data_IF_885141370149
#
_entry.id   IF_885141370149
#
_cell.length_a   1.000
_cell.length_b   1.000
_cell.length_c   1.000
_cell.angle_alpha   90.00
_cell.angle_beta   90.00
_cell.angle_gamma   90.00
#
_symmetry.space_group_name_H-M   'P 1'
#
loop_
_entity.id
_entity.type
_entity.pdbx_description
1 polymer ?
#
# COMPACT_ATOMS: atom_id res chain seq x y z
N UNK A 1 29.97 -14.70 -0.68
CA UNK A 1 28.55 -14.17 0.26
C UNK A 1 27.75 -14.76 1.24
N UNK A 2 27.32 -14.80 2.39
CA UNK A 2 26.20 -15.72 2.75
C UNK A 2 25.62 -14.89 4.07
N UNK A 3 24.86 -15.83 4.90
CA UNK A 3 23.87 -15.15 5.60
C UNK A 3 24.20 -16.07 7.02
N UNK A 4 24.68 -15.38 8.25
CA UNK A 4 24.63 -15.95 9.46
C UNK A 4 23.88 -15.55 10.70
N UNK A 5 22.91 -16.47 10.97
CA UNK A 5 22.30 -16.05 12.38
C UNK A 5 22.60 -15.49 13.20
N UNK A 6 22.01 -14.95 13.83
CA UNK A 6 23.27 -14.11 15.11
C UNK A 6 22.76 -15.00 15.99
N UNK A 7 21.88 -15.89 16.71
CA UNK A 7 21.96 -16.78 17.84
C UNK A 7 23.00 -17.55 17.81
N UNK A 8 22.57 -18.77 17.01
CA UNK A 8 23.70 -20.29 16.84
C UNK A 8 24.55 -19.95 16.16
N UNK A 9 24.99 -19.19 15.24
CA UNK A 9 25.89 -19.10 14.00
C UNK A 9 25.85 -20.04 13.25
N UNK A 10 24.20 -20.25 13.10
CA UNK A 10 24.30 -21.35 11.76
C UNK A 10 24.38 -20.51 10.30
N UNK A 11 24.90 -20.58 9.47
CA UNK A 11 25.50 -19.79 8.58
C UNK A 11 24.94 -20.65 6.99
N UNK A 12 24.23 -19.77 5.90
CA UNK A 12 23.61 -20.16 4.80
C UNK A 12 24.30 -19.17 3.97
N UNK A 13 24.84 -19.99 2.48
CA UNK A 13 24.67 -19.41 0.99
C UNK A 13 23.72 -18.63 0.94
N UNK A 14 23.86 -17.89 -0.28
CA UNK A 14 23.13 -16.78 -0.63
C UNK A 14 21.88 -18.23 -1.50
N UNK A 15 21.78 -18.53 -1.96
CA UNK A 15 20.77 -20.05 -2.23
C UNK A 15 20.32 -20.61 -1.31
N UNK A 16 20.15 -20.53 -0.11
CA UNK A 16 19.52 -20.62 0.90
C UNK A 16 20.30 -22.30 1.49
N UNK A 17 20.96 -22.41 1.09
CA UNK A 17 21.96 -24.04 1.68
C UNK A 17 22.50 -23.47 2.87
N UNK A 18 22.41 -24.63 3.97
CA UNK A 18 23.49 -24.58 4.56
C UNK A 18 24.91 -24.65 4.65
N UNK A 19 25.51 -23.92 4.96
CA UNK A 19 26.27 -24.12 5.15
C UNK A 19 27.53 -24.45 5.66
N UNK A 20 27.31 -24.16 7.32
CA UNK A 20 27.78 -24.62 7.94
C UNK A 20 26.70 -24.78 9.25
N UNK A 21 26.65 -25.48 10.17
CA UNK A 21 26.66 -25.61 11.47
C UNK A 21 27.62 -25.76 12.65
N UNK A 22 27.47 -24.69 13.62
CA UNK A 22 28.70 -24.90 14.99
C UNK A 22 28.89 -26.16 15.19
N UNK A 23 30.02 -26.67 15.07
CA UNK A 23 30.48 -27.94 15.76
C UNK A 23 29.92 -29.09 14.93
N UNK A 24 29.44 -28.98 14.17
CA UNK A 24 28.95 -30.32 13.03
C UNK A 24 29.95 -31.06 12.49
N UNK A 25 31.10 -31.05 12.40
CA UNK A 25 32.21 -31.74 11.99
C UNK A 25 33.25 -32.53 13.32
N UNK A 26 32.30 -31.75 14.50
CA UNK A 26 33.30 -32.10 15.60
C UNK A 26 32.40 -33.27 16.46
N UNK A 27 31.64 -34.19 15.83
CA UNK A 27 30.15 -34.65 16.63
C UNK A 27 29.42 -33.98 17.31
N UNK A 28 29.22 -32.97 17.16
CA UNK A 28 28.01 -31.88 18.00
C UNK A 28 26.86 -32.42 17.28
N UNK A 29 26.40 -33.07 15.78
CA UNK A 29 25.54 -33.63 15.05
C UNK A 29 25.99 -35.03 14.21
N UNK A 30 24.84 -35.84 14.53
CA UNK A 30 24.97 -36.78 13.78
C UNK A 30 25.18 -37.19 12.18
N UNK A 31 26.02 -37.99 11.61
CA UNK A 31 26.62 -37.94 10.41
C UNK A 31 25.75 -37.84 9.46
N UNK A 32 23.91 -38.30 9.62
CA UNK A 32 23.12 -37.63 8.64
C UNK A 32 22.43 -36.50 8.77
N UNK A 33 22.76 -35.24 9.57
CA UNK A 33 22.36 -34.45 9.50
C UNK A 33 22.56 -33.25 8.35
N UNK A 34 21.71 -32.79 7.62
CA UNK A 34 21.16 -32.40 6.69
C UNK A 34 21.65 -32.91 5.57
N UNK A 35 22.04 -34.02 5.53
CA UNK A 35 22.37 -34.96 3.90
C UNK A 35 21.07 -34.61 3.14
N UNK A 36 20.19 -34.28 2.87
CA UNK A 36 19.22 -34.35 2.78
C UNK A 36 18.11 -32.93 2.19
N UNK A 37 19.20 -31.57 2.74
CA UNK A 37 18.93 -30.84 2.78
C UNK A 37 17.95 -30.03 4.05
N UNK A 38 17.37 -30.98 4.80
CA UNK A 38 16.05 -30.50 5.19
C UNK A 38 16.55 -29.58 6.77
N UNK A 39 17.91 -28.99 6.73
CA UNK A 39 17.80 -27.74 7.41
C UNK A 39 18.36 -26.05 6.88
N UNK A 40 18.26 -26.56 5.32
CA UNK A 40 18.32 -25.17 4.46
C UNK A 40 17.13 -24.40 4.58
N UNK A 41 17.02 -23.28 4.09
CA UNK A 41 16.34 -21.92 4.45
C UNK A 41 14.86 -22.31 3.38
N UNK A 42 14.15 -22.46 3.67
CA UNK A 42 12.88 -22.54 2.85
C UNK A 42 12.86 -21.87 1.90
N UNK A 43 12.92 -22.20 0.47
CA UNK A 43 12.23 -21.09 -0.45
C UNK A 43 11.10 -20.68 -0.26
N UNK A 44 10.64 -19.48 -0.80
CA UNK A 44 9.62 -19.37 -0.83
C UNK A 44 8.77 -19.78 -2.62
N UNK A 45 7.71 -20.32 -2.40
CA UNK A 45 6.98 -20.72 -3.77
C UNK A 45 6.69 -20.16 -4.53
N UNK A 46 6.95 -18.71 -4.64
CA UNK A 46 6.61 -17.73 -5.51
C UNK A 46 7.17 -16.75 -5.00
N UNK A 47 8.47 -16.02 -6.18
CA UNK A 47 8.69 -14.55 -5.71
C UNK A 47 9.16 -13.70 -6.95
N UNK A 48 8.72 -12.72 -6.70
CA UNK A 48 8.79 -11.97 -8.15
C UNK A 48 9.32 -10.41 -8.35
N UNK A 49 9.61 -9.93 -9.08
CA UNK A 49 10.41 -8.71 -8.89
C UNK A 49 9.68 -7.79 -10.32
N UNK A 50 8.57 -6.62 -9.56
CA UNK A 50 8.06 -5.77 -10.53
C UNK A 50 8.92 -4.47 -10.51
N UNK A 51 9.62 -3.85 -11.24
CA UNK A 51 10.60 -2.74 -11.38
C UNK A 51 11.29 -2.16 -9.74
N UNK A 52 11.82 -3.41 -9.26
CA UNK A 52 12.37 -2.99 -7.82
C UNK A 52 11.19 -3.37 -6.43
N UNK A 53 10.27 -3.39 -6.93
CA UNK A 53 9.25 -3.75 -5.90
C UNK A 53 9.58 -5.54 -6.18
N UNK A 54 9.67 -5.93 -4.44
CA UNK A 54 9.49 -7.53 -4.48
C UNK A 54 8.68 -8.00 -3.90
N UNK A 55 7.81 -9.52 -4.33
CA UNK A 55 6.69 -9.75 -4.13
C UNK A 55 7.13 -10.92 -4.19
N UNK A 56 6.21 -11.63 -2.55
CA UNK A 56 6.44 -13.00 -2.38
C UNK A 56 5.11 -13.68 -2.55
N UNK A 57 4.68 -15.02 -2.32
CA UNK A 57 3.59 -15.88 -1.75
C UNK A 57 4.10 -17.04 -1.38
N UNK A 58 3.87 -17.39 0.10
CA UNK A 58 3.73 -18.63 0.38
C UNK A 58 2.42 -19.72 -0.39
N UNK A 59 1.72 -19.20 -1.04
CA UNK A 59 0.58 -19.86 -2.24
C UNK A 59 1.62 -20.30 -3.47
N UNK A 60 1.92 -21.68 -3.44
CA UNK A 60 2.56 -22.15 -5.31
C UNK A 60 1.51 -21.89 -6.47
N UNK A 61 0.18 -21.65 -5.53
CA UNK A 61 -0.83 -21.42 -7.06
C UNK A 61 -1.85 -20.09 -7.17
N UNK A 62 -0.88 -18.94 -6.99
CA UNK A 62 -1.20 -17.87 -6.83
C UNK A 62 -1.15 -17.18 -8.53
N UNK A 63 -1.58 -16.38 -8.86
CA UNK A 63 -1.42 -15.53 -10.33
C UNK A 63 0.18 -15.30 -10.27
N UNK A 64 0.78 -14.82 -11.61
CA UNK A 64 1.76 -14.49 -11.55
C UNK A 64 2.06 -13.13 -11.60
N UNK A 65 2.75 -12.45 -10.81
CA UNK A 65 2.83 -10.99 -10.29
C UNK A 65 1.97 -9.90 -11.26
N UNK A 66 2.59 -10.18 -12.74
CA UNK A 66 2.11 -9.13 -13.70
C UNK A 66 0.37 -8.97 -13.63
N UNK A 67 -0.22 -10.52 -13.69
CA UNK A 67 -1.40 -10.83 -14.06
C UNK A 67 -1.95 -10.35 -12.70
N UNK A 68 -1.66 -10.79 -11.65
CA UNK A 68 -2.32 -10.40 -10.21
C UNK A 68 -2.17 -9.21 -10.31
N UNK A 69 -0.88 -8.17 -10.05
CA UNK A 69 -0.86 -6.34 -10.15
C UNK A 69 -1.89 -6.03 -11.76
N UNK A 70 -2.25 -6.02 -12.93
CA UNK A 70 -2.91 -5.68 -13.64
C UNK A 70 -2.73 -4.84 -14.24
N UNK A 71 -3.72 -3.81 -14.03
CA UNK A 71 -3.79 -2.27 -14.52
C UNK A 71 -2.85 -1.42 -13.60
N UNK A 72 -3.23 -2.12 -12.00
CA UNK A 72 -1.90 -1.33 -11.49
C UNK A 72 -0.49 -1.16 -11.34
N UNK A 73 -0.03 -1.92 -12.31
CA UNK A 73 1.22 -1.88 -13.15
C UNK A 73 1.66 -0.13 -13.55
N UNK A 74 0.43 0.06 -14.06
CA UNK A 74 0.35 1.75 -14.69
C UNK A 74 0.70 2.82 -13.57
N UNK A 75 0.56 2.85 -12.48
CA UNK A 75 0.82 3.71 -11.26
C UNK A 75 2.19 3.13 -10.42
N UNK A 76 2.21 2.06 -10.47
CA UNK A 76 3.64 1.67 -10.06
C UNK A 76 4.75 2.44 -11.37
N UNK A 77 4.51 2.12 -12.39
CA UNK A 77 5.14 2.82 -13.62
C UNK A 77 5.42 4.16 -13.52
N UNK A 78 4.64 5.15 -12.99
CA UNK A 78 4.46 6.36 -12.47
C UNK A 78 5.12 6.71 -11.68
N UNK A 79 5.08 5.60 -11.09
CA UNK A 79 5.86 5.79 -9.57
C UNK A 79 7.33 6.00 -9.48
N UNK A 80 7.80 4.66 -10.39
CA UNK A 80 8.87 4.68 -10.69
C UNK A 80 9.63 5.41 -11.90
N UNK A 81 8.71 5.73 -12.87
CA UNK A 81 9.75 6.65 -13.75
C UNK A 81 9.62 8.30 -13.08
N UNK A 82 9.21 8.81 -11.54
CA UNK A 82 9.85 10.27 -11.02
C UNK A 82 11.58 10.08 -11.16
N UNK A 83 11.93 8.82 -11.32
CA UNK A 83 12.96 8.18 -10.60
C UNK A 83 14.04 7.59 -11.77
N UNK A 84 14.61 8.32 -12.52
CA UNK A 84 15.58 7.69 -13.23
C UNK A 84 17.10 6.87 -12.54
N UNK A 85 17.13 7.17 -11.59
CA UNK A 85 18.18 6.39 -10.66
C UNK A 85 18.04 5.61 -9.98
N UNK A 86 16.53 5.38 -10.29
CA UNK A 86 15.70 4.64 -9.20
C UNK A 86 15.32 4.74 -8.08
N UNK A 87 14.70 4.14 -7.32
CA UNK A 87 14.05 4.59 -5.69
C UNK A 87 14.96 4.10 -5.02
N UNK A 88 14.73 4.57 -3.75
CA UNK A 88 15.32 4.33 -2.45
C UNK A 88 14.20 4.17 -1.23
N UNK A 89 14.33 3.43 -0.72
CA UNK A 89 13.74 3.75 1.15
C UNK A 89 14.96 4.49 2.02
N UNK A 90 13.89 5.32 2.56
CA UNK A 90 14.74 7.13 3.39
C UNK A 90 15.17 5.31 4.59
N UNK A 91 15.93 5.90 5.31
CA UNK A 91 16.06 5.33 6.71
C UNK A 91 15.55 5.60 7.47
N UNK A 92 14.83 4.84 8.71
CA UNK A 92 14.13 4.70 9.46
C UNK A 92 12.77 3.91 8.89
N UNK A 93 11.62 3.88 9.93
CA UNK A 93 10.46 2.88 9.61
C UNK A 93 10.07 3.04 10.95
N UNK A 94 8.38 3.87 10.75
CA UNK A 94 7.47 3.82 11.86
C UNK A 94 6.89 2.55 11.92
N UNK A 95 6.68 2.07 13.24
CA UNK A 95 5.64 0.83 13.23
C UNK A 95 4.93 1.24 14.79
N UNK A 96 3.35 1.40 14.37
CA UNK A 96 2.89 1.38 15.35
C UNK A 96 1.59 0.34 15.54
N UNK A 97 0.80 -0.42 16.66
CA UNK A 97 -0.48 -0.79 16.46
C UNK A 97 -1.31 -0.02 16.55
N UNK A 98 -2.97 -0.20 16.32
CA UNK A 98 -4.40 0.41 16.61
C UNK A 98 -5.19 -0.83 17.08
N UNK A 99 -5.97 -0.67 18.06
CA UNK A 99 -7.34 -1.21 18.78
C UNK A 99 -8.50 -1.73 17.30
N UNK A 100 -8.04 -2.17 16.63
CA UNK A 100 -9.32 -2.41 15.40
C UNK A 100 -8.57 -2.81 13.96
N UNK A 101 -9.89 -3.46 13.95
CA UNK A 101 -9.72 -4.28 12.39
C UNK A 101 -8.81 -3.90 11.57
N UNK A 102 -7.88 -4.37 10.33
CA UNK A 102 -7.09 -4.18 9.39
C UNK A 102 -8.31 -3.11 8.50
N UNK A 103 -8.95 -3.19 8.33
CA UNK A 103 -10.31 -3.23 7.18
C UNK A 103 -10.42 -1.60 6.80
N UNK A 104 -10.11 -1.19 8.36
CA UNK A 104 -10.39 -0.09 8.68
C UNK A 104 -9.28 1.18 8.12
N UNK A 105 -8.25 0.92 8.26
CA UNK A 105 -6.74 1.14 7.65
C UNK A 105 -6.80 1.25 6.18
N UNK A 106 -7.48 -0.39 5.41
CA UNK A 106 -7.99 -0.27 3.78
C UNK A 106 -8.52 0.40 3.50
N UNK A 107 -9.48 1.39 4.55
CA UNK A 107 -10.62 2.24 3.56
C UNK A 107 -9.55 3.23 3.71
N UNK A 108 -9.51 3.45 4.64
CA UNK A 108 -8.88 5.24 5.02
C UNK A 108 -8.06 5.36 4.15
N UNK A 109 -7.24 4.48 4.28
CA UNK A 109 -5.86 5.04 3.00
C UNK A 109 -6.60 5.47 1.67
N UNK A 110 -7.73 5.28 1.19
CA UNK A 110 -8.49 5.86 -0.05
C UNK A 110 -10.01 6.21 -0.05
N UNK A 111 -9.82 7.13 1.28
CA UNK A 111 -11.05 7.64 1.25
C UNK A 111 -10.83 9.31 1.69
N UNK A 112 -11.57 9.67 0.51
CA UNK A 112 -11.34 11.11 0.46
C UNK A 112 -12.39 11.80 1.50
N UNK A 113 -13.68 11.37 1.55
CA UNK A 113 -14.09 11.86 2.44
C UNK A 113 -13.86 12.23 3.82
N UNK A 114 -13.42 11.37 4.78
CA UNK A 114 -12.96 11.58 5.92
C UNK A 114 -12.26 13.15 5.80
N UNK A 115 -11.73 13.51 4.97
CA UNK A 115 -10.17 14.44 4.95
C UNK A 115 -10.20 15.85 5.87
N UNK A 116 -11.33 15.98 5.20
CA UNK A 116 -11.92 17.77 5.37
C UNK A 116 -12.52 17.56 7.09
N UNK A 117 -12.90 16.74 7.49
CA UNK A 117 -13.35 16.42 8.46
C UNK A 117 -12.25 15.94 10.12
N UNK A 118 -11.76 14.97 9.52
CA UNK A 118 -10.46 14.80 10.50
C UNK A 118 -9.50 15.05 10.62
N UNK A 119 -9.01 15.61 9.43
CA UNK A 119 -7.74 16.31 9.32
C UNK A 119 -7.93 18.22 9.26
N UNK A 120 -9.08 18.69 9.63
CA UNK A 120 -9.28 19.56 10.41
C UNK A 120 -8.30 20.50 10.55
N UNK A 121 -7.41 20.10 11.29
CA UNK A 121 -6.10 20.43 12.55
C UNK A 121 -5.09 20.74 11.42
N UNK A 122 -4.62 19.65 10.82
CA UNK A 122 -3.74 19.39 9.21
C UNK A 122 -4.19 20.75 8.07
N UNK A 123 -5.08 20.64 7.69
CA UNK A 123 -5.59 21.99 6.32
C UNK A 123 -5.43 22.76 7.45
N UNK A 124 -6.31 23.54 8.63
CA UNK A 124 -5.69 24.58 9.23
C UNK A 124 -4.54 24.77 8.98
N UNK A 125 -3.80 23.98 9.79
CA UNK A 125 -2.14 24.44 9.95
C UNK A 125 -1.32 24.95 8.92
N UNK A 126 -1.74 24.01 7.69
CA UNK A 126 -1.21 24.01 6.12
C UNK A 126 -1.21 25.38 5.67
N UNK A 127 -2.63 25.79 5.74
CA UNK A 127 -3.44 27.23 5.26
C UNK A 127 -2.61 28.22 5.88
N UNK A 128 -2.52 28.21 7.45
CA UNK A 128 -1.78 29.59 7.94
C UNK A 128 -0.19 29.02 7.55
N UNK A 129 0.80 28.27 7.16
CA UNK A 129 2.08 28.31 6.89
C UNK A 129 2.07 28.76 5.50
N UNK A 130 0.74 28.33 4.72
CA UNK A 130 0.74 29.14 3.29
C UNK A 130 0.57 30.39 2.98
N UNK A 131 -0.32 30.77 4.32
CA UNK A 131 -0.32 32.00 4.18
C UNK A 131 0.97 33.05 3.96
N UNK A 132 1.65 32.79 5.59
CA UNK A 132 2.54 33.42 5.83
C UNK A 132 3.98 33.40 4.75
N UNK A 133 4.38 31.99 4.22
CA UNK A 133 5.42 31.85 3.25
C UNK A 133 4.76 32.08 1.64
N UNK A 134 3.57 32.44 1.36
CA UNK A 134 3.21 32.96 -0.08
C UNK A 134 2.78 32.18 -0.84
N UNK A 135 2.23 30.88 -0.02
CA UNK A 135 1.57 29.66 -1.02
C UNK A 135 2.56 28.39 -1.50
N UNK A 136 3.73 28.12 -1.27
CA UNK A 136 4.28 27.66 -1.53
C UNK A 136 5.05 26.54 -0.53
N UNK A 137 4.66 26.18 0.49
CA UNK A 137 5.37 25.25 1.55
C UNK A 137 4.33 23.90 1.08
N UNK A 138 2.86 24.08 1.17
CA UNK A 138 2.28 22.86 1.42
C UNK A 138 1.05 22.79 0.47
N UNK A 139 0.35 21.47 0.51
CA UNK A 139 -0.27 21.38 -0.49
C UNK A 139 -1.64 22.43 -0.47
N UNK A 140 -2.76 22.90 -1.02
CA UNK A 140 -3.33 23.21 -0.84
C UNK A 140 -4.70 22.87 -0.36
N UNK A 141 -5.32 23.09 0.52
CA UNK A 141 -7.00 22.09 0.81
C UNK A 141 -7.85 22.04 -0.32
N UNK A 142 -7.82 23.27 -0.92
CA UNK A 142 -9.18 23.49 -2.17
C UNK A 142 -8.21 22.02 -2.98
N UNK A 143 -7.21 21.59 -2.71
CA UNK A 143 -6.78 19.88 -3.78
C UNK A 143 -7.89 18.99 -3.96
N UNK A 144 -7.99 18.85 -2.62
CA UNK A 144 -9.63 17.83 -2.19
C UNK A 144 -11.26 18.24 -2.95
N UNK A 145 -11.37 19.35 -2.81
CA UNK A 145 -12.47 19.68 -3.58
C UNK A 145 -12.61 19.93 -5.30
N UNK A 146 -11.17 19.64 -5.63
CA UNK A 146 -10.89 20.08 -7.15
C UNK A 146 -11.29 18.86 -7.80
N UNK A 147 -10.49 18.09 -8.89
CA UNK A 147 -11.17 17.10 -9.99
C UNK A 147 -10.06 16.27 -8.94
N UNK A 148 -10.55 14.73 -9.40
CA UNK A 148 -10.10 13.72 -8.75
C UNK A 148 -11.39 12.55 -8.72
N UNK A 149 -11.27 11.31 -8.23
CA UNK A 149 -12.07 10.53 -7.92
C UNK A 149 -11.39 9.28 -7.64
N UNK A 150 -12.12 7.99 -8.13
CA UNK A 150 -11.18 6.37 -7.63
C UNK A 150 -10.89 5.39 -8.64
N UNK A 151 -10.51 4.82 -8.58
CA UNK A 151 -10.11 3.67 -9.50
C UNK A 151 -10.47 2.29 -8.73
N UNK A 152 -11.08 1.43 -8.82
CA UNK A 152 -10.93 0.25 -8.67
C UNK A 152 -10.57 -0.74 -9.48
N UNK A 153 -9.94 -1.81 -9.58
CA UNK A 153 -9.19 -2.68 -10.57
C UNK A 153 -9.45 -4.12 -10.04
N UNK A 154 -8.84 -5.63 -11.18
CA UNK A 154 -9.02 -6.34 -10.81
C UNK A 154 -8.18 -6.64 -9.98
N UNK A 155 -8.73 -8.02 -8.68
CA UNK A 155 -8.02 -8.42 -7.45
C UNK A 155 -8.08 -8.04 -6.30
N UNK A 156 -9.36 -6.71 -6.38
CA UNK A 156 -9.22 -6.27 -5.35
C UNK A 156 -8.90 -5.11 -5.06
N UNK A 157 -7.88 -4.61 -6.14
CA UNK A 157 -6.74 -3.59 -5.81
C UNK A 157 -7.40 -2.28 -6.12
N UNK A 158 -7.51 -1.10 -5.68
CA UNK A 158 -7.82 0.27 -5.82
C UNK A 158 -6.87 1.51 -5.27
N UNK A 159 -7.41 2.73 -6.01
CA UNK A 159 -6.83 4.02 -6.15
C UNK A 159 -7.70 5.28 -5.63
N UNK A 160 -7.27 5.80 -5.10
CA UNK A 160 -7.69 7.18 -4.90
C UNK A 160 -6.80 8.17 -5.16
N UNK A 161 -7.49 9.09 -6.09
CA UNK A 161 -6.71 10.34 -6.78
C UNK A 161 -7.21 11.68 -6.56
N UNK A 162 -6.38 12.62 -6.97
CA UNK A 162 -7.04 13.96 -6.99
C UNK A 162 -5.76 14.78 -7.70
N UNK A 163 -6.36 15.83 -8.35
CA UNK A 163 -5.79 16.99 -9.26
C UNK A 163 -5.41 18.22 -8.19
N UNK A 164 -3.66 18.40 -8.14
CA UNK A 164 -3.11 19.36 -6.86
C UNK A 164 -3.55 20.74 -8.04
N UNK A 165 -4.53 21.90 -7.27
CA UNK A 165 -4.20 23.27 -7.41
C UNK A 165 -2.60 23.94 -7.33
N UNK A 166 -2.01 23.27 -6.90
CA UNK A 166 -0.63 23.76 -6.28
C UNK A 166 0.25 22.53 -6.52
N UNK A 167 0.77 22.10 -7.39
CA UNK A 167 1.77 21.33 -7.61
C UNK A 167 2.96 21.47 -7.80
N UNK A 168 3.73 22.66 -7.75
CA UNK A 168 4.51 22.78 -7.10
C UNK A 168 5.02 22.94 -5.83
N UNK A 169 4.32 22.80 -4.95
CA UNK A 169 4.52 22.14 -3.73
C UNK A 169 5.75 20.97 -3.67
N UNK A 170 4.93 20.11 -4.55
CA UNK A 170 5.57 18.68 -4.52
C UNK A 170 7.09 18.90 -5.06
N UNK A 171 8.27 17.74 -4.69
CA UNK A 171 9.46 17.46 -4.64
C UNK A 171 9.54 16.87 -6.32
N UNK A 172 8.43 16.47 -6.87
CA UNK A 172 8.13 15.97 -7.89
C UNK A 172 8.49 16.96 -9.19
N UNK A 173 7.87 17.93 -8.86
CA UNK A 173 7.85 19.19 -9.80
C UNK A 173 8.38 19.49 -11.05
N UNK A 174 9.77 19.96 -10.76
CA UNK A 174 11.18 19.79 -11.00
C UNK A 174 11.14 18.87 -12.43
N UNK A 175 10.92 17.77 -12.35
CA UNK A 175 10.71 16.70 -13.44
C UNK A 175 10.10 16.70 -14.69
N UNK A 176 8.83 17.46 -14.51
CA UNK A 176 7.99 17.49 -15.29
C UNK A 176 8.56 17.79 -16.71
N UNK A 177 9.36 18.87 -17.17
CA UNK A 177 9.73 18.94 -18.49
C UNK A 177 10.58 17.74 -18.77
N UNK A 178 11.45 17.05 -18.42
CA UNK A 178 11.67 15.54 -18.86
C UNK A 178 10.93 14.77 -18.72
N UNK A 179 9.65 14.86 -17.94
CA UNK A 179 8.90 13.07 -18.15
C UNK A 179 7.47 13.72 -19.28
N UNK A 180 7.30 14.99 -19.32
CA UNK A 180 6.41 15.49 -20.71
C UNK A 180 7.49 14.96 -22.44
N UNK A 181 8.79 15.32 -22.15
CA UNK A 181 9.48 14.72 -23.09
C UNK A 181 9.61 13.16 -23.40
N UNK A 182 9.71 12.21 -21.90
CA UNK A 182 9.93 10.77 -22.16
C UNK A 182 8.66 10.22 -22.10
N UNK A 183 7.59 10.41 -21.22
CA UNK A 183 6.22 9.57 -21.31
C UNK A 183 5.03 10.05 -22.15
N UNK A 184 5.44 11.39 -22.04
CA UNK A 184 4.04 12.24 -22.77
C UNK A 184 3.30 13.29 -22.04
N UNK A 185 2.73 14.04 -22.29
CA UNK A 185 1.82 15.39 -21.88
C UNK A 185 1.16 14.61 -20.87
N UNK A 186 -0.29 13.69 -20.86
CA UNK A 186 -0.78 13.26 -20.29
C UNK A 186 -0.03 12.22 -19.28
N UNK A 187 0.79 11.23 -19.65
CA UNK A 187 1.52 10.89 -18.58
C UNK A 187 2.35 11.39 -17.68
N UNK A 188 2.90 12.36 -17.67
CA UNK A 188 3.48 13.23 -17.07
C UNK A 188 2.53 14.25 -16.17
N UNK A 189 1.80 14.92 -16.63
CA UNK A 189 0.38 15.57 -15.80
C UNK A 189 0.07 14.50 -15.19
N UNK A 190 -0.51 13.33 -14.87
CA UNK A 190 -0.76 12.18 -14.04
C UNK A 190 0.23 11.91 -13.10
N UNK A 191 1.54 11.69 -13.29
CA UNK A 191 2.44 11.70 -12.50
C UNK A 191 3.05 12.67 -11.35
N UNK A 192 2.66 14.34 -12.03
CA UNK A 192 3.49 15.15 -11.47
C UNK A 192 2.36 15.89 -10.56
N UNK A 193 1.15 16.36 -11.25
CA UNK A 193 0.15 16.89 -10.45
C UNK A 193 -1.01 16.24 -10.39
N UNK A 194 -1.04 15.23 -9.88
CA UNK A 194 -2.07 14.69 -9.54
C UNK A 194 -1.44 13.53 -7.73
N UNK A 195 -1.97 13.32 -7.21
CA UNK A 195 -2.00 12.61 -6.03
C UNK A 195 -2.71 11.02 -6.24
N UNK A 196 -1.73 10.13 -5.82
CA UNK A 196 -1.90 8.38 -5.70
C UNK A 196 -1.83 7.72 -4.39
N UNK A 197 -3.13 6.78 -4.08
CA UNK A 197 -3.40 6.31 -2.95
C UNK A 197 -4.07 4.87 -3.73
N UNK A 198 -2.80 3.82 -3.88
CA UNK A 198 -2.60 2.78 -4.34
C UNK A 198 -2.71 2.17 -3.76
N UNK A 199 -3.81 0.89 -3.24
CA UNK A 199 -4.08 -0.15 -2.17
C UNK A 199 -3.94 -1.12 -3.42
N UNK A 200 -2.14 -2.20 -3.03
CA UNK A 200 -2.77 -3.30 -3.60
C UNK A 200 -3.10 -4.20 -2.39
N UNK A 201 -3.94 -4.56 -3.02
CA UNK A 201 -5.20 -5.76 -2.37
C UNK A 201 -3.73 -6.88 -1.64
N UNK A 202 -4.41 -7.37 -0.18
CA UNK A 202 -5.30 -7.09 0.69
C UNK A 202 -4.65 -5.85 1.64
N UNK A 203 -2.79 -5.86 1.84
CA UNK A 203 -2.67 -5.00 2.90
C UNK A 203 -1.10 -4.13 2.32
N UNK A 204 -1.25 -3.72 1.18
CA UNK A 204 0.04 -2.62 1.10
C UNK A 204 -0.57 -1.49 0.15
N UNK A 205 -0.40 -0.36 0.82
CA UNK A 205 0.00 0.87 0.42
C UNK A 205 1.01 1.72 -0.63
N UNK A 206 0.77 1.82 -1.34
CA UNK A 206 1.93 2.51 -2.41
C UNK A 206 1.35 4.26 -2.74
N UNK A 207 1.80 4.68 -1.97
CA UNK A 207 1.15 6.38 -1.64
C UNK A 207 2.49 7.72 -2.53
N UNK A 208 1.59 8.20 -3.45
CA UNK A 208 2.30 9.18 -4.02
C UNK A 208 1.60 10.37 -3.63
N UNK A 209 1.57 11.00 -2.90
CA UNK A 209 0.67 12.32 -2.48
C UNK A 209 1.51 13.59 -2.63
N UNK A 210 1.18 14.58 -1.47
CA UNK A 210 2.28 15.50 -0.89
C UNK A 210 3.44 14.97 -0.15
N UNK A 211 2.87 13.73 0.50
CA UNK A 211 4.06 12.88 0.88
C UNK A 211 4.22 11.33 0.48
N UNK A 212 5.22 11.01 -0.02
CA UNK A 212 5.52 9.37 -0.36
C UNK A 212 6.19 8.68 1.12
N UNK A 213 4.74 7.07 0.81
CA UNK A 213 5.48 5.97 1.61
C UNK A 213 4.83 4.95 0.89
N UNK A 214 5.65 4.02 1.60
CA UNK A 214 4.87 2.16 1.65
C UNK A 214 4.23 2.01 2.68
N UNK A 215 3.02 1.67 3.00
CA UNK A 215 2.64 1.24 3.80
C UNK A 215 2.05 -0.27 4.19
N UNK A 216 2.66 -0.83 5.22
CA UNK A 216 2.07 -2.33 5.03
C UNK A 216 0.67 -2.26 7.01
N UNK A 217 0.06 -3.02 6.33
CA UNK A 217 -1.10 -3.55 7.16
C UNK A 217 -0.64 -4.82 7.59
N UNK A 218 -1.18 -5.33 9.08
CA UNK A 218 -0.42 -6.71 9.18
C UNK A 218 -1.44 -6.67 10.35
N UNK A 219 -2.56 -7.27 10.24
CA UNK A 219 -3.43 -7.84 11.01
C UNK A 219 -2.96 -8.91 12.18
N UNK A 220 -2.95 -8.43 13.09
CA UNK A 220 -2.39 -9.17 14.46
C UNK A 220 -3.27 -10.07 15.04
N UNK A 221 -4.93 -9.47 15.25
CA UNK A 221 -6.08 -9.81 15.64
C UNK A 221 -7.26 -9.47 14.85
N UNK A 222 -8.74 -9.92 14.76
CA UNK A 222 -9.28 -9.18 14.58
C UNK A 222 -9.94 -7.77 14.92
N UNK A 223 -9.58 -7.36 15.98
CA UNK A 223 -9.79 -6.06 16.37
C UNK A 223 -8.38 -5.43 16.69
N UNK A 224 -7.34 -6.28 16.08
CA UNK A 224 -5.70 -5.12 16.54
C UNK A 224 -4.84 -5.55 15.20
N UNK A 225 -4.62 -4.57 15.02
CA UNK A 225 -3.77 -4.00 13.39
C UNK A 225 -2.50 -3.47 13.95
N UNK A 226 -1.03 -3.87 12.96
CA UNK A 226 -0.02 -3.45 13.12
C UNK A 226 0.10 -2.59 11.54
N UNK A 227 0.50 -1.23 11.98
CA UNK A 227 0.85 -0.61 10.74
C UNK A 227 2.41 -0.18 10.51
N UNK A 228 3.21 -0.85 9.82
CA UNK A 228 4.86 -0.37 8.94
C UNK A 228 4.50 0.95 7.90
N UNK A 229 5.19 2.07 8.11
CA UNK A 229 5.60 2.69 7.09
C UNK A 229 6.96 2.92 6.68
N UNK A 230 7.29 3.36 5.49
CA UNK A 230 8.08 3.25 5.03
C UNK A 230 8.33 4.64 4.21
N UNK A 231 9.20 6.00 4.29
CA UNK A 231 9.27 6.77 3.33
C UNK A 231 9.92 6.42 2.29
N UNK A 232 10.00 6.77 1.24
CA UNK A 232 10.10 6.11 -0.17
C UNK A 232 10.73 7.48 -1.26
N UNK A 233 11.87 7.84 -1.99
CA UNK A 233 12.74 8.73 -2.51
C UNK A 233 13.34 8.52 -3.98
N UNK A 234 13.07 9.36 -4.88
CA UNK A 234 14.09 9.21 -5.97
C UNK A 234 16.00 9.13 -5.60
N UNK A 235 16.92 8.25 -5.93
CA UNK A 235 17.70 8.65 -6.01
C UNK A 235 18.17 9.75 -6.33
N UNK A 236 19.29 10.66 -6.06
CA UNK A 236 19.58 12.07 -6.78
C UNK A 236 18.99 12.80 -6.38
N UNK A 237 17.95 12.65 -6.02
CA UNK A 237 17.04 14.14 -5.64
C UNK A 237 17.87 14.65 -5.01
N UNK A 238 17.58 16.29 -4.92
CA UNK A 238 18.19 17.35 -4.88
C UNK A 238 18.02 17.30 -3.37
N UNK A 239 18.90 17.63 -2.37
CA UNK A 239 19.19 18.13 -0.51
C UNK A 239 18.09 19.04 -0.32
N UNK A 240 17.35 19.83 -1.07
CA UNK A 240 16.19 20.95 -0.87
C UNK A 240 15.20 19.71 -1.29
N UNK A 241 14.81 19.30 -2.53
CA UNK A 241 13.63 18.37 -2.44
C UNK A 241 13.99 17.01 -1.32
N UNK A 242 14.76 17.13 -1.16
CA UNK A 242 15.00 15.73 0.21
C UNK A 242 14.30 16.32 1.60
N UNK A 243 14.89 17.57 2.14
CA UNK A 243 14.21 17.71 3.00
C UNK A 243 12.58 18.11 3.04
N UNK A 244 12.33 18.74 1.61
CA UNK A 244 10.86 18.84 1.69
C UNK A 244 9.92 17.67 1.75
N UNK A 245 10.66 16.32 1.02
CA UNK A 245 9.68 15.54 0.82
C UNK A 245 9.84 14.50 2.51
N UNK A 246 10.56 15.00 3.29
CA UNK A 246 10.83 14.42 4.68
C UNK A 246 10.00 15.18 4.97
N UNK A 247 10.22 16.41 5.60
CA UNK A 247 9.18 17.37 6.39
C UNK A 247 7.37 16.56 5.85
N UNK A 248 7.04 16.64 4.67
CA UNK A 248 5.89 16.23 4.54
C UNK A 248 5.52 15.40 5.08
N UNK A 249 6.36 14.15 5.04
CA UNK A 249 5.90 13.22 5.29
C UNK A 249 6.28 12.98 7.06
N UNK A 250 7.01 13.67 7.46
CA UNK A 250 6.81 13.80 8.64
C UNK A 250 6.02 14.62 9.42
N UNK A 251 5.27 15.54 8.95
CA UNK A 251 4.39 16.81 9.41
C UNK A 251 2.04 15.60 8.66
N UNK A 252 2.66 14.60 8.33
CA UNK A 252 0.96 14.10 8.16
C UNK A 252 1.08 12.71 8.12
N UNK A 253 2.22 11.58 7.47
CA UNK A 253 1.86 10.08 7.72
C UNK A 253 2.85 9.91 8.37
N UNK A 254 3.73 10.47 9.31
CA UNK A 254 4.36 9.87 9.81
C UNK A 254 3.48 9.53 11.71
N UNK A 255 3.74 8.92 12.17
CA UNK A 255 2.82 8.72 13.37
C UNK A 255 2.85 9.76 14.72
N UNK A 256 3.62 9.75 14.50
CA UNK A 256 4.03 11.70 15.25
C UNK A 256 3.38 12.59 14.28
N UNK A 257 2.93 12.86 13.35
CA UNK A 257 2.46 13.77 12.32
C UNK A 257 0.97 14.08 12.93
N UNK A 258 0.12 15.06 12.08
CA UNK A 258 -1.01 15.77 12.47
C UNK A 258 -1.78 15.00 11.86
N UNK A 259 -1.67 14.10 10.36
CA UNK A 259 -2.49 13.17 10.30
C UNK A 259 -3.06 12.14 10.58
N UNK A 260 -2.13 11.11 10.83
CA UNK A 260 -2.40 9.56 11.79
C UNK A 260 -2.52 9.68 12.52
N UNK A 261 -2.29 10.13 13.51
CA UNK A 261 -2.68 9.92 14.91
C UNK A 261 -4.40 10.62 15.34
N UNK A 262 -5.04 11.32 14.48
CA UNK A 262 -6.27 11.57 14.17
C UNK A 262 -7.01 10.43 13.71
N UNK A 263 -6.77 9.45 13.12
CA UNK A 263 -7.12 8.26 11.90
C UNK A 263 -7.22 7.48 13.18
N UNK A 264 -5.83 6.80 13.67
CA UNK A 264 -6.08 5.83 14.71
C UNK A 264 -7.33 5.98 15.69
N UNK A 265 -7.65 7.45 16.32
CA UNK A 265 -8.91 7.50 17.50
C UNK A 265 -9.95 7.42 16.93
N UNK A 266 -9.76 7.77 15.46
CA UNK A 266 -11.23 7.16 14.89
C UNK A 266 -11.01 5.67 14.25
N UNK A 267 -10.15 5.27 14.22
CA UNK A 267 -10.24 3.62 14.02
C UNK A 267 -10.65 2.99 15.42
N UNK A 268 -10.43 3.50 16.22
CA UNK A 268 -10.68 3.09 17.20
C UNK A 268 -12.57 3.17 17.96
N UNK A 269 -12.74 4.53 17.43
CA UNK A 269 -14.26 4.90 18.11
C UNK A 269 -15.05 3.66 16.46
N UNK A 270 -14.69 3.74 15.68
CA UNK A 270 -15.56 3.25 14.44
C UNK A 270 -15.29 1.28 15.13
N UNK A 271 -14.66 1.26 15.64
CA UNK A 271 -14.20 -0.41 15.93
C UNK A 271 -15.34 -0.77 17.82
N UNK A 272 -15.07 -0.06 18.16
CA UNK A 272 -16.21 -0.21 19.05
C UNK A 272 -17.48 0.12 19.29
N UNK A 273 -18.02 0.65 17.72
CA UNK A 273 -19.13 1.16 16.96
C UNK A 273 -19.78 -0.32 16.45
N UNK A 274 -18.77 -1.23 16.04
CA UNK A 274 -19.31 -2.00 16.16
C UNK A 274 -19.29 -3.35 16.64
N UNK A 275 -19.49 -3.04 17.59
CA UNK A 275 -20.15 -4.02 18.96
C UNK A 275 -21.41 -3.64 19.30
N UNK A 276 -21.58 -2.48 18.84
CA UNK A 276 -23.22 -2.40 19.14
C UNK A 276 -23.78 -2.78 17.99
N UNK A 277 -25.07 -3.60 18.58
CA UNK A 277 -25.82 -4.89 17.73
C UNK A 277 -26.77 -4.61 16.75
N UNK A 278 -27.07 -2.85 17.41
CA UNK A 278 -28.17 -2.17 16.74
C UNK A 278 -28.52 -2.06 15.16
N UNK A 279 -27.09 -2.17 14.70
CA UNK A 279 -26.88 -1.52 13.21
C UNK A 279 -25.99 -2.88 12.45
N UNK A 280 -26.89 -3.35 11.42
CA UNK A 280 -25.93 -4.83 11.13
C UNK A 280 -25.22 -4.09 9.97
N UNK A 281 -25.60 -3.44 9.06
CA UNK A 281 -25.28 -2.33 8.03
C UNK A 281 -24.72 -0.88 7.89
N UNK A 282 -23.60 -1.00 7.31
CA UNK A 282 -23.35 0.46 6.40
C UNK A 282 -23.64 0.28 5.18
N UNK A 283 -24.48 1.92 4.82
CA UNK A 283 -24.52 2.27 3.27
C UNK A 283 -22.89 2.82 3.09
N UNK A 284 -22.81 2.00 1.53
CA UNK A 284 -21.61 2.47 0.99
C UNK A 284 -22.25 3.22 -0.68
N UNK A 285 -23.21 3.40 -0.84
CA UNK A 285 -23.60 3.91 -1.77
C UNK A 285 -23.40 5.50 -2.29
N UNK A 286 -22.34 6.22 -1.22
CA UNK A 286 -21.91 7.27 -1.35
C UNK A 286 -21.32 7.59 -3.54
N UNK A 287 -22.00 8.40 -4.03
CA UNK A 287 -21.74 8.21 -5.38
C UNK A 287 -22.00 7.53 -6.58
N UNK A 288 -22.85 6.38 -5.62
CA UNK A 288 -23.29 5.50 -6.77
C UNK A 288 -23.80 5.89 -8.16
N UNK A 289 -24.69 6.97 -7.94
CA UNK A 289 -25.27 7.46 -9.36
C UNK A 289 -24.29 8.32 -10.23
N UNK A 290 -23.05 8.08 -9.81
CA UNK A 290 -21.94 8.73 -10.56
C UNK A 290 -21.22 7.56 -11.14
N UNK A 291 -20.89 6.53 -10.50
CA UNK A 291 -20.22 5.60 -10.91
C UNK A 291 -20.14 5.22 -12.42
N UNK A 292 -18.94 4.84 -12.85
CA UNK A 292 -18.53 4.44 -14.44
C UNK A 292 -18.23 3.08 -14.63
N UNK A 293 -18.75 2.53 -15.09
CA UNK A 293 -18.69 1.44 -15.29
C UNK A 293 -16.86 1.29 -16.44
N UNK A 294 -16.03 0.99 -16.05
CA UNK A 294 -14.48 0.61 -16.75
C UNK A 294 -14.07 2.20 -16.35
N UNK A 295 -12.89 2.95 -17.91
CA UNK A 295 -12.25 3.71 -17.74
C UNK A 295 -13.28 5.57 -17.67
N UNK A 296 -13.06 6.24 -17.36
CA UNK A 296 -13.23 7.90 -17.27
C UNK A 296 -12.29 8.39 -18.68
N UNK A 297 -12.80 9.61 -18.38
CA UNK A 297 -12.03 10.29 -19.35
C UNK A 297 -10.43 10.22 -19.00
N UNK A 298 -9.87 10.91 -17.50
CA UNK A 298 -8.48 10.82 -17.47
C UNK A 298 -8.00 9.43 -16.94
N UNK A 299 -8.60 8.55 -16.93
CA UNK A 299 -8.06 6.68 -16.96
C UNK A 299 -7.77 6.56 -18.31
N UNK A 300 -8.41 7.10 -19.59
CA UNK A 300 -8.55 6.88 -21.17
C UNK A 300 -7.32 7.40 -21.80
N UNK A 301 -7.20 8.87 -21.17
CA UNK A 301 -6.10 9.88 -21.79
C UNK A 301 -4.22 9.07 -21.12
N UNK A 302 -4.22 8.22 -20.24
CA UNK A 302 -3.12 7.30 -19.80
C UNK A 302 -3.24 6.10 -20.13
N UNK A 303 -4.51 5.19 -20.71
CA UNK A 303 -4.14 4.04 -21.58
C UNK A 303 -4.96 3.02 -19.90
N UNK A 304 -5.39 3.62 -18.89
CA UNK A 304 -5.77 2.96 -17.89
C UNK A 304 -7.00 2.16 -18.13
N UNK A 305 -7.34 1.11 -17.86
CA UNK A 305 -8.53 0.84 -17.55
C UNK A 305 -8.72 -0.01 -16.43
N UNK A 306 -9.61 0.98 -15.28
CA UNK A 306 -10.46 0.33 -14.34
C UNK A 306 -11.35 -0.52 -14.35
N UNK A 307 -11.75 -1.55 -13.85
CA UNK A 307 -13.03 -1.88 -13.87
C UNK A 307 -14.53 -0.65 -13.55
N UNK A 308 -14.17 -0.16 -12.48
CA UNK A 308 -15.04 0.91 -11.91
C UNK A 308 -14.02 2.63 -11.85
N UNK A 309 -14.82 3.47 -12.27
CA UNK A 309 -14.06 5.14 -11.70
C UNK A 309 -15.54 5.56 -10.72
N UNK A 310 -14.86 6.44 -10.27
CA UNK A 310 -15.77 7.37 -9.37
C UNK A 310 -15.41 8.82 -9.74
N UNK A 311 -16.06 10.02 -10.00
CA UNK A 311 -15.88 10.89 -10.53
C UNK A 311 -15.83 12.15 -9.39
N UNK A 312 -15.58 11.68 -8.08
CA UNK A 312 -14.94 12.22 -6.70
C UNK A 312 -14.11 11.53 -5.57
N UNK A 313 -13.21 12.26 -5.05
CA UNK A 313 -12.50 11.64 -4.28
C UNK A 313 -13.27 11.38 -2.87
N UNK A 314 -14.49 11.42 -3.01
CA UNK A 314 -15.66 10.97 -1.80
C UNK A 314 -16.61 9.85 -2.14
N UNK A 315 -16.59 9.55 -3.19
CA UNK A 315 -17.11 8.22 -3.81
C UNK A 315 -16.99 7.00 -2.85
N UNK A 316 -17.26 5.88 -2.90
CA UNK A 316 -17.38 5.06 -1.75
C UNK A 316 -17.75 3.75 -2.79
N UNK A 317 -17.68 3.74 -4.22
CA UNK A 317 -17.64 2.83 -5.23
C UNK A 317 -16.55 1.30 -4.78
N UNK A 318 -14.93 1.89 -4.69
CA UNK A 318 -14.02 1.60 -4.63
C UNK A 318 -14.03 0.56 -3.32
N UNK A 319 -14.57 0.70 -2.01
CA UNK A 319 -15.24 0.06 -1.18
C UNK A 319 -15.83 -1.18 -1.64
N UNK A 320 -16.72 -0.89 -2.50
CA UNK A 320 -17.75 -2.22 -2.85
C UNK A 320 -17.04 -3.53 -3.18
N UNK A 321 -16.15 -2.73 -4.27
CA UNK A 321 -15.34 -4.07 -5.20
C UNK A 321 -14.27 -4.70 -4.63
N UNK A 322 -13.37 -3.52 -3.87
CA UNK A 322 -12.00 -4.06 -2.41
C UNK A 322 -13.11 -5.03 -1.40
N UNK A 323 -14.19 -5.04 -1.01
CA UNK A 323 -14.38 -5.99 -0.08
C UNK A 323 -15.81 -7.31 -0.72
N UNK A 324 -16.16 -7.00 -1.61
CA UNK A 324 -16.68 -8.44 -2.50
C UNK A 324 -15.52 -9.18 -3.11
N UNK A 325 -13.91 -8.59 -3.69
CA UNK A 325 -13.13 -9.45 -3.52
C UNK A 325 -12.77 -10.38 -2.26
N UNK A 326 -12.70 -9.90 -1.27
CA UNK A 326 -12.24 -10.28 -0.23
C UNK A 326 -13.30 -11.46 0.69
N UNK A 327 -14.54 -10.86 0.37
CA UNK A 327 -15.91 -12.16 0.34
C UNK A 327 -15.20 -13.21 -0.44
N UNK A 328 -14.93 -12.95 -1.68
CA UNK A 328 -15.19 -14.50 -2.52
C UNK A 328 -13.97 -14.96 -2.35
N UNK A 329 -12.48 -14.87 -1.66
CA UNK A 329 -11.84 -14.94 -1.44
C UNK A 329 -11.79 -15.85 0.35
N UNK A 330 -12.25 -15.25 1.04
CA UNK A 330 -12.69 -16.25 2.35
C UNK A 330 -14.13 -16.94 1.88
N UNK A 331 -14.98 -17.06 1.23
CA UNK A 331 -15.37 -17.89 0.32
C UNK A 331 -14.88 -19.73 0.16
N UNK A 332 -14.10 -18.90 -0.84
CA UNK A 332 -13.35 -20.34 -1.37
C UNK A 332 -12.40 -20.87 -0.59
N UNK A 333 -11.85 -19.98 0.72
CA UNK A 333 -11.31 -20.83 1.64
C UNK A 333 -11.79 -21.70 2.70
N UNK A 334 -13.26 -21.05 2.97
CA UNK A 334 -13.49 -21.74 3.70
C UNK A 334 -14.16 -23.18 2.88
N UNK A 335 -14.85 -22.90 1.91
CA UNK A 335 -15.16 -24.28 1.27
C UNK A 335 -13.84 -25.43 0.98
N UNK A 336 -12.80 -24.70 0.79
CA UNK A 336 -11.56 -25.50 0.73
C UNK A 336 -11.17 -26.38 2.05
N UNK A 337 -11.61 -25.85 3.15
CA UNK A 337 -10.99 -26.18 4.39
C UNK A 337 -12.48 -26.94 4.69
N UNK A 338 -13.16 -26.82 4.65
CA UNK A 338 -14.63 -28.13 4.59
C UNK A 338 -14.84 -29.01 4.07
N UNK A 339 -13.75 -29.03 2.71
CA UNK A 339 -13.52 -30.37 1.85
C UNK A 339 -12.58 -31.12 2.48
N UNK A 340 -11.47 -30.12 2.95
CA UNK A 340 -10.39 -30.89 3.52
C UNK A 340 -11.02 -31.72 4.72
N UNK A 341 -11.46 -30.86 5.66
CA UNK A 341 -12.02 -31.63 7.05
C UNK A 341 -13.26 -32.77 6.81
N UNK A 342 -13.81 -33.08 5.65
CA UNK A 342 -14.77 -34.34 5.37
C UNK A 342 -13.81 -34.91 5.15
N UNK A 343 -12.75 -34.92 3.98
CA UNK A 343 -11.88 -36.10 3.10
C UNK A 343 -11.31 -36.10 4.60
N UNK A 344 -10.89 -36.14 5.72
CA UNK A 344 -10.04 -36.42 6.86
C UNK A 344 -10.79 -37.53 8.38
N UNK A 345 -12.16 -36.94 7.93
CA UNK A 345 -12.86 -37.82 8.84
C UNK A 345 -13.54 -39.03 7.78
N UNK A 346 -13.47 -38.76 6.61
CA UNK A 346 -13.54 -40.45 5.95
C UNK A 346 -12.32 -41.24 6.29
N UNK A 347 -11.35 -40.99 5.96
CA UNK A 347 -9.91 -41.36 5.72
C UNK A 347 -9.63 -41.84 7.25
N UNK A 348 -10.60 -41.30 8.34
CA UNK A 348 -10.06 -41.74 9.91
C UNK A 348 -11.59 -42.47 10.42
N UNK A 349 -12.19 -43.19 9.66
CA UNK A 349 -13.08 -43.34 9.70
C UNK A 349 -12.99 -45.18 8.64
N UNK A 350 -11.82 -45.11 7.55
CA UNK A 350 -11.75 -46.59 6.92
C UNK A 350 -10.59 -46.89 7.60
#
# INVERSE_FOLDING_TARGET
TSFTCPFHGWTFKNDGKLLKAKDQKKGGYPDSFNVDGSHDLKQLPKFENYRGFLFGSLNADVLPLEEYLGETTKVLDAIVDQAPEGLEILRGASTYTYEGNWKLTAENGADGYHVSTVHWNYLSTMGQRNYEKGGTEAVDAKSWSNEGGFYSFDNGHMMLWTRLTNPEVRPVYNQLERLEQEVGEAKADFIVRTTKNLCLYPNVYVMDQFSTQIRVLRPIDVNKTEITIYCWAPKGESAENRAKRIRQYEDFFNVSGMGTPDDLEEFRGCQEGYYAKGVKWNDMSRGAQHWIEGADDWAKRIDMKPILSGAKPEDEGLYVTHHQHWVEEMTKAIETERARFISLSEEASA
#
